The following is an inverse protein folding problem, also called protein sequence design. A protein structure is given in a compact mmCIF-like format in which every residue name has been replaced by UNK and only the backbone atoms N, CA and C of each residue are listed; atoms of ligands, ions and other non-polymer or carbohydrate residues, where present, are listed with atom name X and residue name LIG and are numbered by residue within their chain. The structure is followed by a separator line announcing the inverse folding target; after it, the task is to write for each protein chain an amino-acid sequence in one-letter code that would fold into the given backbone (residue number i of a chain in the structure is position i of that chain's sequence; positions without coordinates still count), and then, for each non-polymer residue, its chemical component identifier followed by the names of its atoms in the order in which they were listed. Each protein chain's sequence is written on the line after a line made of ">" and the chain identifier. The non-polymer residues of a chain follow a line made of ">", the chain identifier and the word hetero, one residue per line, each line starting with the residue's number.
data_IF_118436896394
#
_entry.id   IF_118436896394
#
_cell.length_a   1.000
_cell.length_b   1.000
_cell.length_c   1.000
_cell.angle_alpha   90.00
_cell.angle_beta   90.00
_cell.angle_gamma   90.00
#
_symmetry.space_group_name_H-M   'P 1'
#
loop_
_entity.id
_entity.type
_entity.pdbx_description
1 polymer ?
#
# COMPACT_ATOMS: atom_id res chain seq x y z
N UNK A 1 -22.97 -46.77 -1.73
CA UNK A 1 -21.98 -47.03 -1.35
C UNK A 1 -20.87 -46.25 -2.61
N UNK A 2 -20.43 -45.13 -2.42
CA UNK A 2 -19.53 -43.98 -3.39
C UNK A 2 -18.46 -43.08 -2.07
N UNK A 3 -17.89 -42.75 -2.14
CA UNK A 3 -16.62 -42.57 -2.82
C UNK A 3 -15.24 -43.29 -2.89
N UNK A 4 -14.17 -43.22 -3.71
CA UNK A 4 -13.70 -42.32 -5.14
C UNK A 4 -12.65 -41.63 -4.16
N UNK A 5 -11.18 -41.31 -4.80
CA UNK A 5 -10.50 -40.34 -4.69
C UNK A 5 -8.97 -41.29 -3.94
N UNK A 6 -8.18 -41.78 -4.54
CA UNK A 6 -6.43 -42.10 -3.94
C UNK A 6 -5.74 -41.44 -5.50
N UNK A 7 -5.12 -40.83 -5.56
CA UNK A 7 -3.39 -40.19 -5.37
C UNK A 7 -3.11 -38.96 -5.77
N UNK A 8 -2.32 -38.25 -4.93
CA UNK A 8 -1.32 -37.12 -4.77
C UNK A 8 -0.51 -37.57 -6.06
N UNK A 9 -0.52 -36.41 -6.91
CA UNK A 9 0.75 -36.74 -8.04
C UNK A 9 1.77 -35.36 -7.35
N UNK A 10 2.56 -35.53 -6.80
CA UNK A 10 3.73 -34.86 -6.62
C UNK A 10 4.78 -34.60 -7.85
N UNK A 11 5.50 -33.51 -8.40
CA UNK A 11 5.39 -33.09 -9.82
C UNK A 11 7.11 -32.66 -8.82
N UNK A 12 7.82 -33.80 -9.63
CA UNK A 12 9.19 -33.93 -8.93
C UNK A 12 9.97 -32.48 -9.73
N UNK A 13 10.77 -32.05 -9.89
CA UNK A 13 11.44 -31.17 -10.50
C UNK A 13 12.48 -32.02 -12.15
N UNK A 14 12.17 -31.24 -12.95
CA UNK A 14 13.41 -32.25 -14.07
C UNK A 14 14.93 -31.91 -13.60
N UNK A 15 15.31 -33.14 -13.99
CA UNK A 15 17.03 -33.24 -13.84
C UNK A 15 17.53 -32.97 -15.32
N UNK A 16 18.44 -31.94 -15.01
CA UNK A 16 18.63 -31.24 -16.72
C UNK A 16 19.39 -32.23 -17.50
N UNK A 17 18.91 -32.29 -18.94
CA UNK A 17 19.71 -33.09 -19.74
C UNK A 17 20.52 -32.05 -20.68
N UNK A 18 21.85 -32.08 -20.45
CA UNK A 18 22.76 -31.09 -21.50
C UNK A 18 22.48 -31.86 -22.56
N UNK A 19 22.11 -31.03 -23.94
CA UNK A 19 22.42 -31.16 -25.14
C UNK A 19 22.03 -29.68 -25.87
N UNK A 20 23.10 -28.89 -25.86
CA UNK A 20 23.63 -28.16 -27.56
C UNK A 20 22.00 -27.71 -28.38
N UNK A 21 21.44 -26.79 -28.33
CA UNK A 21 20.91 -25.78 -29.61
C UNK A 21 20.45 -25.01 -29.01
N UNK A 22 21.28 -23.97 -28.85
CA UNK A 22 21.40 -22.22 -28.13
C UNK A 22 20.94 -21.75 -29.49
N UNK A 23 19.63 -21.63 -29.89
CA UNK A 23 19.00 -20.23 -30.71
C UNK A 23 18.37 -20.11 -29.70
N UNK A 24 18.10 -19.79 -28.76
CA UNK A 24 17.38 -19.21 -27.70
C UNK A 24 17.56 -17.69 -28.18
N UNK A 25 16.84 -17.02 -28.80
CA UNK A 25 16.27 -15.82 -29.41
C UNK A 25 16.06 -15.11 -27.72
N UNK A 26 17.12 -14.07 -27.08
CA UNK A 26 17.32 -13.62 -25.77
C UNK A 26 15.89 -12.64 -26.11
N UNK A 27 14.38 -12.91 -25.73
CA UNK A 27 13.57 -12.33 -25.62
C UNK A 27 13.83 -10.69 -25.29
N UNK A 28 13.58 -10.12 -25.88
CA UNK A 28 14.58 -8.52 -25.28
C UNK A 28 13.21 -7.66 -25.02
N UNK A 29 12.80 -7.63 -23.67
CA UNK A 29 11.68 -7.66 -23.44
C UNK A 29 11.53 -5.98 -23.34
N UNK A 30 12.28 -5.42 -23.47
CA UNK A 30 12.67 -3.97 -23.17
C UNK A 30 12.21 -3.25 -24.41
N UNK A 31 11.99 -4.06 -25.80
CA UNK A 31 11.78 -3.85 -27.02
C UNK A 31 10.50 -3.89 -27.48
N UNK A 32 9.65 -5.24 -26.40
CA UNK A 32 8.21 -5.47 -25.98
C UNK A 32 7.41 -4.67 -25.60
N UNK A 33 8.08 -3.78 -24.32
CA UNK A 33 7.08 -3.17 -23.35
C UNK A 33 8.01 -1.78 -22.84
N UNK A 34 7.20 -0.83 -24.35
CA UNK A 34 8.05 0.32 -24.40
C UNK A 34 7.69 1.27 -23.20
N UNK A 35 6.48 0.77 -22.60
CA UNK A 35 6.09 1.21 -20.87
C UNK A 35 6.92 0.96 -19.73
N UNK A 36 7.80 0.08 -19.93
CA UNK A 36 8.77 -0.31 -19.03
C UNK A 36 7.98 -0.76 -18.10
N UNK A 37 6.48 -1.09 -18.13
CA UNK A 37 5.50 -1.93 -16.87
C UNK A 37 5.99 -3.15 -16.27
N UNK A 38 7.19 -4.23 -16.63
CA UNK A 38 7.61 -5.40 -16.84
C UNK A 38 8.88 -4.79 -15.46
N UNK A 39 9.73 -4.14 -15.77
CA UNK A 39 10.75 -3.23 -14.73
C UNK A 39 10.30 -3.17 -13.74
N UNK A 40 8.94 -2.14 -13.69
CA UNK A 40 8.37 -1.74 -11.97
C UNK A 40 7.82 -2.78 -11.60
N UNK A 41 7.33 -4.06 -12.43
CA UNK A 41 6.67 -4.68 -11.54
C UNK A 41 7.82 -6.10 -10.67
N UNK A 42 8.72 -6.10 -11.83
CA UNK A 42 10.14 -7.11 -10.96
C UNK A 42 10.64 -6.19 -9.91
N UNK A 43 10.87 -4.39 -9.71
CA UNK A 43 10.93 -3.95 -8.46
C UNK A 43 10.20 -3.30 -7.34
N UNK A 44 9.34 -4.88 -7.43
CA UNK A 44 8.09 -4.60 -6.48
C UNK A 44 8.58 -4.94 -4.85
N UNK A 45 9.74 -5.81 -4.75
CA UNK A 45 9.95 -5.74 -3.28
C UNK A 45 11.17 -4.46 -3.31
N UNK A 46 11.77 -3.97 -3.97
CA UNK A 46 12.39 -2.79 -3.58
C UNK A 46 11.69 -1.32 -3.23
N UNK A 47 10.71 -1.23 -4.31
CA UNK A 47 9.47 -0.51 -4.07
C UNK A 47 9.08 -0.60 -2.11
N UNK A 48 8.64 -1.68 -1.59
CA UNK A 48 8.33 -2.24 -1.21
C UNK A 48 9.21 -1.58 0.42
N UNK A 49 10.05 -2.63 0.47
CA UNK A 49 11.30 -1.66 1.10
C UNK A 49 11.42 -0.43 1.40
N UNK A 50 11.42 -0.19 0.41
CA UNK A 50 11.60 1.45 0.69
C UNK A 50 10.55 2.52 0.95
N UNK A 51 9.57 1.93 0.62
CA UNK A 51 8.36 2.70 1.42
C UNK A 51 8.11 2.15 2.90
N UNK A 52 8.54 1.15 3.38
CA UNK A 52 8.37 0.30 4.58
C UNK A 52 9.08 1.58 5.35
N UNK A 53 10.57 1.63 4.70
CA UNK A 53 11.53 2.60 5.68
C UNK A 53 11.05 3.72 5.44
N UNK A 54 10.16 4.45 4.72
CA UNK A 54 9.77 5.88 4.72
C UNK A 54 8.69 6.14 5.58
N UNK A 55 8.30 4.92 5.88
CA UNK A 55 6.62 5.21 6.97
C UNK A 55 7.21 4.49 8.13
N UNK A 56 8.22 4.03 8.30
CA UNK A 56 8.38 3.66 9.64
C UNK A 56 9.38 4.98 10.37
N UNK A 57 10.01 5.96 9.43
CA UNK A 57 10.79 6.70 10.16
C UNK A 57 9.78 8.27 9.99
N UNK A 58 8.93 8.41 8.95
CA UNK A 58 8.09 9.39 9.30
C UNK A 58 7.35 9.79 10.23
N UNK A 59 7.72 11.15 11.20
CA UNK A 59 7.37 11.69 12.12
C UNK A 59 6.14 12.92 12.19
N UNK A 60 5.43 12.75 10.99
CA UNK A 60 4.13 13.40 11.13
C UNK A 60 3.24 13.44 11.72
N UNK A 61 2.97 12.44 12.47
CA UNK A 61 2.01 11.92 13.54
C UNK A 61 2.77 11.47 14.98
N UNK A 62 2.93 12.05 15.72
CA UNK A 62 3.41 11.44 16.92
C UNK A 62 2.51 10.30 17.26
N UNK A 63 3.07 9.57 18.70
CA UNK A 63 3.15 8.04 18.65
C UNK A 63 1.37 8.24 19.66
N UNK A 64 0.52 7.93 18.30
CA UNK A 64 -1.12 7.95 18.93
C UNK A 64 -1.57 6.83 19.56
N UNK A 65 -1.53 7.07 20.70
CA UNK A 65 -1.49 6.06 21.86
C UNK A 65 -3.24 5.89 21.92
N UNK A 66 -4.22 4.63 21.57
CA UNK A 66 -5.55 4.44 21.07
C UNK A 66 -6.26 4.54 20.30
N UNK A 67 -5.45 4.69 19.07
CA UNK A 67 -5.74 3.95 17.62
C UNK A 67 -6.39 2.83 17.66
N UNK A 68 -7.91 2.68 17.37
CA UNK A 68 -8.73 1.47 17.19
C UNK A 68 -9.34 1.56 15.91
N UNK A 69 -9.13 2.07 14.80
CA UNK A 69 -10.11 2.33 13.99
C UNK A 69 -8.74 2.82 12.91
N UNK A 70 -8.51 2.83 11.23
CA UNK A 70 -8.36 3.16 10.20
C UNK A 70 -9.55 3.61 9.30
N UNK A 71 -9.75 4.91 8.69
CA UNK A 71 -10.34 4.61 7.92
C UNK A 71 -9.37 5.38 6.58
N UNK A 72 -9.15 4.33 5.34
CA UNK A 72 -8.72 4.95 4.14
C UNK A 72 -9.44 5.58 3.14
N UNK A 73 -9.14 6.32 2.88
CA UNK A 73 -9.99 7.42 1.95
C UNK A 73 -8.92 7.50 0.89
N UNK A 74 -9.71 6.99 -0.47
CA UNK A 74 -9.34 6.80 -1.90
C UNK A 74 -9.47 5.91 -2.78
N UNK A 75 -9.05 6.38 -4.01
CA UNK A 75 -9.46 5.80 -5.09
C UNK A 75 -8.30 4.68 -5.76
N UNK A 76 -9.22 3.54 -6.85
CA UNK A 76 -7.97 2.98 -6.97
C UNK A 76 -6.66 2.38 -6.82
N UNK A 77 -5.59 2.37 -7.47
CA UNK A 77 -4.38 2.18 -6.19
C UNK A 77 -4.16 2.48 -5.16
N UNK A 78 -4.34 3.91 -4.42
CA UNK A 78 -4.94 3.96 -3.07
C UNK A 78 -5.68 3.16 -2.36
N UNK A 79 -7.02 2.80 -2.69
CA UNK A 79 -7.83 1.86 -2.63
C UNK A 79 -7.39 0.53 -2.01
N UNK A 80 -6.66 -0.55 -3.48
CA UNK A 80 -6.09 -0.95 -3.37
C UNK A 80 -4.96 -1.49 -1.90
N UNK A 81 -4.39 -0.29 -2.08
CA UNK A 81 -3.04 -0.83 -1.29
C UNK A 81 -3.73 -0.25 0.23
N UNK A 82 -4.29 0.16 0.62
CA UNK A 82 -5.10 0.21 1.88
C UNK A 82 -5.90 -0.80 1.95
N UNK A 83 -6.84 -1.73 0.94
CA UNK A 83 -7.18 -2.96 1.20
C UNK A 83 -6.24 -4.41 1.82
N UNK A 84 -5.10 -4.26 1.07
CA UNK A 84 -4.02 -4.59 1.41
C UNK A 84 -3.33 -4.91 2.77
N UNK A 85 -2.91 -3.67 3.22
CA UNK A 85 -2.90 -3.22 4.50
C UNK A 85 -3.30 -3.47 5.97
N UNK A 86 -4.64 -3.84 5.39
CA UNK A 86 -6.29 -3.68 6.31
C UNK A 86 -5.75 -5.21 6.80
N UNK A 87 -5.75 -6.42 5.25
CA UNK A 87 -5.97 -7.85 5.23
C UNK A 87 -4.72 -7.99 6.64
N UNK A 88 -3.51 -7.18 6.38
CA UNK A 88 -2.00 -7.46 7.20
C UNK A 88 -2.54 -6.99 8.92
N UNK A 89 -2.80 -5.95 9.00
CA UNK A 89 -3.50 -5.43 10.27
C UNK A 89 -4.18 -5.95 10.92
N UNK A 90 -5.58 -6.28 10.31
CA UNK A 90 -6.65 -7.18 10.91
C UNK A 90 -6.04 -8.94 11.79
N UNK A 91 -5.14 -9.43 10.86
CA UNK A 91 -4.94 -10.82 11.53
C UNK A 91 -3.90 -10.62 12.31
N UNK A 92 -3.85 -9.43 12.84
CA UNK A 92 -2.15 -8.74 13.93
C UNK A 92 -2.58 -8.06 15.38
N UNK A 93 -3.92 -7.53 14.75
CA UNK A 93 -3.97 -5.98 15.42
C UNK A 93 -5.63 -5.85 15.62
N UNK A 94 -5.84 -6.06 16.65
CA UNK A 94 -7.62 -5.31 16.90
C UNK A 94 -8.06 -4.48 16.26
N UNK A 95 -7.06 -3.37 15.92
CA UNK A 95 -7.40 -2.34 15.03
C UNK A 95 -8.06 -2.48 13.67
N UNK A 96 -9.39 -2.24 13.31
CA UNK A 96 -9.98 -2.21 11.95
C UNK A 96 -9.52 -1.58 11.30
N UNK A 97 -9.61 -1.76 9.56
CA UNK A 97 -9.43 -0.94 8.75
C UNK A 97 -10.64 -1.29 7.77
N UNK A 98 -11.21 0.21 7.08
CA UNK A 98 -11.95 0.15 6.03
C UNK A 98 -11.70 1.24 5.41
N UNK A 99 -11.94 0.76 3.84
CA UNK A 99 -11.26 1.47 2.31
C UNK A 99 -12.74 2.55 2.21
N UNK A 100 -12.99 3.53 2.23
CA UNK A 100 -13.80 4.28 1.86
C UNK A 100 -13.65 4.89 0.38
N UNK A 101 -14.54 4.82 -0.65
CA UNK A 101 -14.39 4.66 -2.18
C UNK A 101 -15.31 6.66 -2.40
N UNK A 102 -16.17 6.62 -1.77
CA UNK A 102 -17.19 7.65 -2.32
C UNK A 102 -17.37 8.53 -1.04
N UNK A 103 -18.32 9.14 -1.39
CA UNK A 103 -18.56 11.13 -0.35
C UNK A 103 -18.81 10.68 0.60
N UNK A 104 -19.31 9.66 1.46
CA UNK A 104 -20.06 9.03 2.52
C UNK A 104 -19.02 8.49 3.42
N UNK A 105 -18.47 9.82 4.08
CA UNK A 105 -17.29 9.28 4.89
C UNK A 105 -17.77 8.86 6.23
N UNK A 106 -17.43 8.02 6.64
CA UNK A 106 -18.28 7.14 7.81
C UNK A 106 -17.92 7.87 9.31
N UNK A 107 -18.97 7.75 10.56
CA UNK A 107 -18.24 8.66 11.51
C UNK A 107 -17.19 7.85 11.90
N UNK A 108 -16.50 9.35 12.85
CA UNK A 108 -14.92 9.01 13.30
C UNK A 108 -15.13 9.59 14.79
N UNK A 109 -14.18 9.10 15.54
CA UNK A 109 -14.25 9.40 17.14
C UNK A 109 -12.53 9.85 17.33
N UNK A 110 -12.27 10.17 18.58
CA UNK A 110 -11.08 10.45 18.80
C UNK A 110 -9.72 8.77 18.57
N UNK A 111 -10.52 7.98 18.37
CA UNK A 111 -9.63 7.04 18.37
C UNK A 111 -9.45 6.64 16.73
N UNK A 112 -9.88 7.25 16.04
CA UNK A 112 -9.95 7.06 14.89
C UNK A 112 -8.66 7.60 14.15
N UNK A 113 -7.88 6.97 13.09
CA UNK A 113 -7.17 7.34 12.54
C UNK A 113 -7.44 7.47 10.57
N UNK A 114 -7.94 8.21 10.27
CA UNK A 114 -8.10 8.95 8.96
C UNK A 114 -6.90 9.25 7.56
N UNK A 115 -6.61 8.15 6.60
CA UNK A 115 -5.43 8.56 5.66
C UNK A 115 -6.76 8.98 4.27
N UNK A 116 -5.39 9.97 3.74
CA UNK A 116 -6.54 10.06 2.52
C UNK A 116 -4.95 10.28 1.80
N UNK A 117 -5.44 8.85 0.71
CA UNK A 117 -4.70 8.74 -0.05
C UNK A 117 -4.81 8.93 -1.81
N UNK A 118 -3.97 9.67 -2.37
CA UNK A 118 -4.41 9.87 -3.60
C UNK A 118 -3.29 10.15 -4.13
N UNK A 119 -3.01 8.94 -5.41
CA UNK A 119 -1.29 8.63 -5.94
C UNK A 119 -0.80 10.09 -6.54
N UNK A 120 -2.06 10.63 -7.43
CA UNK A 120 -1.73 11.93 -8.36
C UNK A 120 -1.91 12.93 -7.32
N UNK A 121 -2.77 13.05 -6.43
CA UNK A 121 -2.60 14.41 -5.76
C UNK A 121 -3.88 15.09 -5.95
N UNK A 122 -4.38 14.70 -7.59
CA UNK A 122 -5.43 15.37 -8.25
C UNK A 122 -6.76 15.10 -8.11
N UNK A 123 -6.96 13.96 -7.62
CA UNK A 123 -8.60 13.29 -7.29
C UNK A 123 -9.31 13.76 -7.04
N UNK A 124 -10.44 14.55 -8.32
CA UNK A 124 -11.32 15.33 -7.80
C UNK A 124 -12.12 15.03 -6.55
N UNK A 125 -12.61 13.43 -6.55
CA UNK A 125 -13.86 13.53 -5.01
C UNK A 125 -13.04 13.09 -3.88
N UNK A 126 -11.47 12.80 -3.79
CA UNK A 126 -10.39 13.08 -2.92
C UNK A 126 -10.19 14.39 -1.96
N UNK A 127 -9.69 15.31 -3.24
CA UNK A 127 -9.94 16.68 -3.06
C UNK A 127 -11.25 17.67 -1.68
N UNK A 128 -12.34 16.96 -2.85
CA UNK A 128 -13.91 17.53 -2.68
C UNK A 128 -13.89 16.93 -1.01
N UNK A 129 -13.51 15.86 -0.49
CA UNK A 129 -13.82 15.70 0.46
C UNK A 129 -13.31 16.01 1.50
N UNK A 130 -12.07 16.72 1.56
CA UNK A 130 -10.90 16.78 1.90
C UNK A 130 -11.09 17.81 3.25
N UNK A 131 -12.17 19.03 3.23
CA UNK A 131 -12.64 19.95 3.85
C UNK A 131 -13.37 19.49 5.16
N UNK A 132 -14.15 18.36 4.72
CA UNK A 132 -15.29 18.08 5.32
C UNK A 132 -14.39 16.62 6.27
N UNK A 133 -13.32 16.01 5.86
CA UNK A 133 -12.62 15.48 6.64
C UNK A 133 -11.64 16.12 7.97
N UNK A 134 -11.30 17.33 7.17
CA UNK A 134 -10.41 18.41 8.49
C UNK A 134 -11.48 18.61 9.41
N UNK A 135 -12.72 18.91 9.43
CA UNK A 135 -13.61 19.30 10.48
C UNK A 135 -14.03 17.44 11.53
N UNK A 136 -13.76 16.81 10.82
CA UNK A 136 -14.05 15.27 11.72
C UNK A 136 -13.17 15.56 12.85
N UNK A 137 -13.63 14.64 13.64
CA UNK A 137 -13.14 13.94 15.08
C UNK A 137 -11.60 13.05 14.46
N UNK A 138 -10.75 12.85 15.12
CA UNK A 138 -9.44 11.86 14.91
C UNK A 138 -8.50 12.13 14.27
N UNK A 139 -7.29 11.24 14.29
CA UNK A 139 -6.00 11.90 13.50
C UNK A 139 -6.41 11.57 11.97
N UNK A 140 -5.78 13.32 11.44
CA UNK A 140 -5.72 12.74 10.16
C UNK A 140 -4.03 12.70 9.23
N UNK A 141 -3.80 11.89 8.16
CA UNK A 141 -3.00 12.10 7.64
C UNK A 141 -3.03 11.83 6.18
N UNK A 142 -2.17 12.20 5.22
CA UNK A 142 -2.66 12.62 3.63
C UNK A 142 -0.82 11.30 3.26
N UNK A 143 -1.35 10.48 2.61
CA UNK A 143 -0.28 10.02 1.26
C UNK A 143 -0.54 10.31 -0.04
N UNK A 144 0.62 11.25 -0.45
CA UNK A 144 0.02 11.60 -2.00
C UNK A 144 1.87 11.25 -2.66
N UNK A 145 1.91 11.71 -4.00
CA UNK A 145 3.44 12.23 -4.44
C UNK A 145 3.51 13.59 -4.79
N UNK A 146 2.38 14.76 -4.11
CA UNK A 146 2.22 15.81 -4.11
C UNK A 146 1.08 16.22 -4.19
N UNK A 147 0.99 17.32 -5.44
CA UNK A 147 0.17 17.79 -6.01
C UNK A 147 -0.92 18.83 -5.44
N UNK A 148 -2.25 19.30 -5.66
CA UNK A 148 -3.28 19.66 -4.91
C UNK A 148 -3.16 19.38 -3.80
N UNK A 149 -3.71 17.94 -3.72
CA UNK A 149 -4.07 17.59 -2.19
C UNK A 149 -3.32 17.61 -0.87
N UNK A 150 -1.56 17.64 -1.70
CA UNK A 150 -0.11 17.87 -0.65
C UNK A 150 -0.53 19.56 0.19
N UNK A 151 -0.60 21.16 -1.26
CA UNK A 151 -0.97 22.30 -0.81
C UNK A 151 -2.27 22.20 -0.04
N UNK A 152 -3.19 21.57 -0.16
CA UNK A 152 -4.35 21.84 0.51
C UNK A 152 -4.29 21.08 1.95
N UNK A 153 -3.91 20.02 1.80
CA UNK A 153 -3.20 19.07 3.51
C UNK A 153 -3.06 20.21 4.39
N UNK A 154 -1.74 20.62 3.99
CA UNK A 154 -0.60 21.94 4.15
C UNK A 154 -1.62 22.97 4.62
N UNK A 155 -2.39 23.59 3.92
CA UNK A 155 -3.62 24.77 4.49
C UNK A 155 -4.25 24.38 5.39
N UNK A 156 -4.42 23.20 5.63
CA UNK A 156 -5.22 22.44 6.74
C UNK A 156 -4.48 22.01 7.80
N UNK A 157 -3.61 22.33 8.03
CA UNK A 157 -2.48 21.77 9.25
C UNK A 157 -2.70 20.16 9.27
N UNK A 158 -3.34 19.30 8.12
CA UNK A 158 -2.58 17.87 8.08
C UNK A 158 -1.47 17.39 7.64
N UNK A 159 -0.93 16.86 8.04
CA UNK A 159 0.54 16.23 8.20
C UNK A 159 0.26 15.25 6.45
N UNK A 160 1.02 15.93 5.60
CA UNK A 160 1.28 14.51 4.85
C UNK A 160 2.86 14.29 4.37
N UNK A 161 2.41 12.51 4.26
CA UNK A 161 3.50 11.67 4.19
C UNK A 161 3.59 11.97 2.45
N UNK A 162 4.56 12.02 2.19
CA UNK A 162 5.11 12.71 0.24
C UNK A 162 5.81 11.80 0.01
N UNK A 163 6.10 11.12 -1.27
CA UNK A 163 6.75 10.48 -1.67
C UNK A 163 6.93 10.58 -3.49
N UNK A 164 8.17 10.18 -3.77
CA UNK A 164 8.62 9.95 -5.02
C UNK A 164 8.44 8.80 -5.74
N UNK A 165 8.18 8.56 -7.41
CA UNK A 165 7.72 7.39 -7.60
C UNK A 165 7.38 7.24 -9.53
N UNK A 166 8.23 7.18 -9.79
CA UNK A 166 8.26 7.21 -11.36
C UNK A 166 7.59 6.18 -12.12
N UNK A 167 6.44 6.62 -12.16
CA UNK A 167 5.38 5.15 -13.11
C UNK A 167 4.28 5.59 -13.07
N UNK A 168 2.96 4.58 -13.58
CA UNK A 168 1.79 5.05 -13.32
C UNK A 168 1.22 4.39 -12.09
N UNK A 169 0.28 4.56 -11.25
CA UNK A 169 -0.59 3.98 -10.28
C UNK A 169 -0.46 2.77 -9.63
N UNK A 170 -0.64 1.73 -11.07
CA UNK A 170 -1.32 0.70 -10.83
C UNK A 170 0.23 0.01 -10.32
N UNK A 171 1.22 0.23 -10.78
CA UNK A 171 2.76 0.22 -10.42
C UNK A 171 3.36 0.20 -8.89
N UNK A 172 2.82 0.92 -8.47
CA UNK A 172 3.12 1.89 -7.22
C UNK A 172 2.60 1.59 -5.84
N UNK A 173 2.45 -0.35 -6.53
CA UNK A 173 1.28 -1.20 -5.24
C UNK A 173 2.29 -1.19 -3.99
N UNK A 174 3.77 -1.57 -3.94
CA UNK A 174 4.77 -1.64 -2.90
C UNK A 174 4.78 -0.17 -1.97
N UNK A 175 4.56 0.73 -2.64
CA UNK A 175 4.24 2.35 -1.90
C UNK A 175 2.96 2.37 -1.47
N UNK A 176 1.76 1.94 -1.87
CA UNK A 176 0.37 1.70 -1.09
C UNK A 176 -0.02 1.33 0.13
N UNK A 177 0.93 -0.24 0.06
CA UNK A 177 0.50 -0.75 1.07
C UNK A 177 1.83 -0.71 2.74
N UNK A 178 2.84 -0.78 1.86
CA UNK A 178 4.02 -0.06 3.01
C UNK A 178 4.51 1.12 3.25
N UNK A 179 3.70 2.12 2.98
CA UNK A 179 4.01 3.25 3.32
C UNK A 179 3.06 3.47 4.53
N UNK A 180 1.44 3.27 4.40
CA UNK A 180 0.88 2.82 5.24
C UNK A 180 1.14 1.78 6.06
N UNK A 181 1.80 0.38 6.02
CA UNK A 181 2.06 -0.29 7.50
C UNK A 181 3.18 0.30 8.10
N UNK A 182 4.07 0.73 7.42
CA UNK A 182 5.17 1.44 8.31
C UNK A 182 4.51 2.60 9.45
N UNK A 183 3.45 3.33 8.10
CA UNK A 183 3.11 4.28 9.73
C UNK A 183 2.62 3.90 10.68
N UNK A 184 1.78 2.58 10.29
CA UNK A 184 0.58 1.83 11.47
C UNK A 184 1.67 1.58 13.01
N UNK A 185 2.57 0.90 11.72
CA UNK A 185 3.85 0.33 13.01
C UNK A 185 4.67 1.76 14.05
N UNK A 186 4.70 2.65 13.37
CA UNK A 186 5.57 4.08 13.94
C UNK A 186 4.56 4.50 14.69
N UNK A 187 3.44 4.32 15.15
CA UNK A 187 2.82 4.93 15.83
C UNK A 187 1.90 3.90 16.60
N UNK A 188 2.94 2.59 16.88
CA UNK A 188 1.83 1.49 17.88
C UNK A 188 0.60 0.93 17.03
N UNK A 189 -0.18 0.89 15.84
CA UNK A 189 -1.41 0.60 15.68
C UNK A 189 -1.52 -0.98 15.26
N UNK A 190 -0.07 -1.16 14.78
CA UNK A 190 0.12 -2.19 14.59
C UNK A 190 1.61 -2.85 15.20
N UNK A 191 1.60 -4.22 15.02
CA UNK A 191 3.29 -4.74 15.82
C UNK A 191 3.32 -5.72 14.75
N UNK A 192 4.99 -5.77 14.30
CA UNK A 192 5.76 -6.52 13.41
C UNK A 192 7.28 -6.33 13.72
N UNK A 193 7.98 -7.53 13.91
CA UNK A 193 9.41 -6.84 13.82
C UNK A 193 10.01 -6.52 12.40
N UNK A 194 10.99 -6.00 12.57
CA UNK A 194 11.36 -5.54 10.89
C UNK A 194 12.08 -6.82 10.54
N UNK A 195 12.79 -7.71 10.76
CA UNK A 195 13.41 -8.85 10.42
C UNK A 195 11.92 -9.91 9.35
N UNK A 196 11.08 -9.49 9.65
CA UNK A 196 9.62 -10.57 9.41
C UNK A 196 9.51 -9.85 8.36
N UNK A 197 9.08 -8.58 8.04
CA UNK A 197 8.88 -7.51 6.85
C UNK A 197 10.38 -7.76 5.85
N UNK A 198 11.29 -7.79 6.24
CA UNK A 198 12.60 -8.02 5.47
C UNK A 198 12.68 -9.35 5.12
N UNK A 199 11.93 -10.84 5.60
CA UNK A 199 11.90 -11.86 5.55
C UNK A 199 10.90 -12.30 4.26
N UNK A 200 9.85 -11.38 4.62
CA UNK A 200 8.66 -10.95 3.30
C UNK A 200 8.77 -10.21 1.83
N UNK A 201 9.76 -9.48 1.61
CA UNK A 201 10.42 -8.89 0.49
C UNK A 201 11.34 -9.61 0.06
#
# INVERSE_FOLDING_TARGET
>A
MSPDFARSTVLDAPTPTDSTDDDSEQFNLDQTDPSGLWRRLVDFPQQAAHAWQMGTRWTGIDHAVGIRRVLVIGMGGSAIGGQIAGQVVERRSPVAMEVVRDSDIPESDDGTLIVVASFSGETEEVLSALPTIATRPGVKMVITRGGTLAREAAALDIPALIYTYEGEPRSALGYGAMLLLGVLRRIGAFDVQDAEVERAL
#
